data_IF_497420496337
#
_entry.id   IF_497420496337
#
_cell.length_a   1.000
_cell.length_b   1.000
_cell.length_c   1.000
_cell.angle_alpha   90.00
_cell.angle_beta   90.00
_cell.angle_gamma   90.00
#
_symmetry.space_group_name_H-M   'P 1'
#
loop_
_entity.id
_entity.type
_entity.pdbx_description
1 polymer ?
#
# COMPACT_ATOMS: atom_id res chain seq x y z
N UNK A 1 -29.11 -33.70 -57.56
CA UNK A 1 -29.86 -33.08 -56.56
C UNK A 1 -29.59 -32.96 -55.14
N UNK A 2 -29.73 -31.98 -54.62
CA UNK A 2 -28.67 -31.82 -52.60
C UNK A 2 -27.50 -32.45 -52.80
N UNK A 3 -26.63 -31.85 -52.51
CA UNK A 3 -25.55 -32.14 -51.74
C UNK A 3 -25.73 -31.47 -50.24
N UNK A 4 -25.77 -31.91 -49.12
CA UNK A 4 -26.36 -31.46 -48.35
C UNK A 4 -24.44 -31.28 -46.92
N UNK A 5 -23.67 -30.01 -47.71
CA UNK A 5 -22.40 -30.05 -46.78
C UNK A 5 -23.17 -29.39 -45.28
N UNK A 6 -22.91 -30.37 -43.87
CA UNK A 6 -23.34 -29.94 -42.44
C UNK A 6 -21.55 -29.18 -42.51
N UNK A 7 -21.61 -27.73 -42.25
CA UNK A 7 -21.27 -26.85 -41.82
C UNK A 7 -21.02 -27.09 -40.57
N UNK A 8 -20.22 -27.86 -39.89
CA UNK A 8 -20.02 -27.40 -38.27
C UNK A 8 -19.15 -26.41 -37.96
N UNK A 9 -20.09 -24.90 -37.55
CA UNK A 9 -19.85 -23.96 -36.98
C UNK A 9 -19.21 -24.27 -35.50
N UNK A 10 -18.36 -24.65 -35.27
CA UNK A 10 -17.46 -24.69 -34.09
C UNK A 10 -17.36 -23.36 -33.92
N UNK A 11 -17.91 -22.41 -33.05
CA UNK A 11 -17.88 -21.14 -32.49
C UNK A 11 -17.25 -21.12 -31.28
N UNK A 12 -15.79 -21.50 -31.39
CA UNK A 12 -14.94 -21.29 -30.40
C UNK A 12 -15.01 -19.82 -29.13
N UNK A 13 -16.15 -19.48 -29.01
CA UNK A 13 -15.74 -19.20 -27.54
C UNK A 13 -14.42 -18.66 -27.05
N UNK A 14 -13.13 -17.57 -27.91
CA UNK A 14 -12.28 -17.41 -26.90
C UNK A 14 -12.64 -16.65 -26.14
N UNK A 15 -13.38 -16.98 -24.79
CA UNK A 15 -13.07 -16.49 -23.74
C UNK A 15 -11.91 -15.80 -23.09
N UNK A 16 -11.74 -14.69 -24.12
CA UNK A 16 -10.26 -14.23 -23.59
C UNK A 16 -10.74 -13.72 -22.31
N UNK A 17 -9.42 -14.42 -21.71
CA UNK A 17 -8.94 -14.35 -20.20
C UNK A 17 -8.62 -12.70 -20.24
N UNK A 18 -9.17 -11.68 -19.96
CA UNK A 18 -8.78 -10.49 -19.42
C UNK A 18 -8.48 -10.95 -17.94
N UNK A 19 -7.06 -11.69 -17.64
CA UNK A 19 -6.41 -11.57 -16.54
C UNK A 19 -6.21 -10.25 -16.13
N UNK A 20 -7.52 -9.82 -15.19
CA UNK A 20 -7.30 -8.85 -14.56
C UNK A 20 -5.80 -8.65 -14.07
N UNK A 21 -5.07 -8.25 -14.03
CA UNK A 21 -4.04 -7.75 -13.05
C UNK A 21 -4.09 -7.69 -12.24
N UNK A 22 -4.56 -8.70 -11.35
CA UNK A 22 -4.37 -8.41 -9.82
C UNK A 22 -3.53 -8.50 -8.76
N UNK A 23 -3.32 -7.09 -8.71
CA UNK A 23 -2.73 -6.31 -7.69
C UNK A 23 -1.97 -7.66 -6.18
N UNK A 24 -0.92 -8.34 -6.35
CA UNK A 24 -1.00 -9.14 -5.96
C UNK A 24 -0.44 -9.01 -4.53
N UNK A 25 -1.24 -9.61 -3.77
CA UNK A 25 -0.66 -9.17 -2.13
C UNK A 25 -0.02 -10.60 -1.37
N UNK A 26 1.49 -9.92 -1.41
CA UNK A 26 2.14 -11.60 -0.85
C UNK A 26 1.99 -11.87 0.52
N UNK A 27 1.72 -10.42 1.64
CA UNK A 27 1.25 -10.92 2.92
C UNK A 27 -0.45 -11.93 3.08
N UNK A 28 -1.22 -11.49 2.25
CA UNK A 28 -2.31 -12.24 1.85
C UNK A 28 -2.21 -13.58 1.41
N UNK A 29 -1.42 -13.81 0.21
CA UNK A 29 -1.28 -14.92 -0.03
C UNK A 29 -0.34 -16.05 0.93
N UNK A 30 0.65 -15.60 1.80
CA UNK A 30 1.27 -16.33 2.87
C UNK A 30 -0.12 -16.80 3.56
N UNK A 31 -0.70 -16.18 4.63
CA UNK A 31 -1.37 -16.37 5.22
C UNK A 31 -2.51 -17.18 5.01
N UNK A 32 -3.38 -16.70 3.83
CA UNK A 32 -3.79 -17.46 2.97
C UNK A 32 -3.45 -18.99 2.68
N UNK A 33 -2.43 -19.23 2.47
CA UNK A 33 -1.49 -20.45 1.61
C UNK A 33 -1.31 -21.65 2.98
N UNK A 34 -1.22 -20.52 4.55
CA UNK A 34 -0.61 -21.77 5.68
C UNK A 34 -2.01 -21.53 6.54
N UNK A 35 -3.14 -20.60 6.63
CA UNK A 35 -4.05 -21.25 7.45
C UNK A 35 -3.97 -21.70 8.73
N UNK A 36 -3.10 -20.78 9.43
CA UNK A 36 -2.34 -21.33 11.05
C UNK A 36 -3.20 -21.26 12.31
N UNK A 37 -3.84 -20.00 11.84
CA UNK A 37 -5.51 -19.48 12.78
C UNK A 37 -6.42 -18.92 11.73
N UNK A 38 -7.47 -19.03 12.54
CA UNK A 38 -8.99 -18.55 11.98
C UNK A 38 -9.23 -17.46 10.94
N UNK A 39 -8.36 -16.18 12.13
CA UNK A 39 -8.08 -14.75 11.18
C UNK A 39 -7.36 -14.95 10.23
N UNK A 40 -6.83 -15.73 9.62
CA UNK A 40 -5.69 -15.73 8.54
C UNK A 40 -6.10 -14.81 7.50
N UNK A 41 -7.51 -14.27 7.01
CA UNK A 41 -8.19 -13.87 5.56
C UNK A 41 -8.27 -12.44 6.68
N UNK A 42 -7.80 -12.17 7.69
CA UNK A 42 -7.98 -10.44 7.86
C UNK A 42 -6.57 -10.20 7.43
N UNK A 43 -5.14 -11.00 7.47
CA UNK A 43 -3.92 -10.32 6.97
C UNK A 43 -4.14 -9.99 5.48
N UNK A 44 -3.35 -8.58 5.41
CA UNK A 44 -3.46 -7.80 3.99
C UNK A 44 -2.28 -6.91 3.95
N UNK A 45 -1.62 -6.53 3.17
CA UNK A 45 -0.73 -5.77 3.00
C UNK A 45 -0.67 -3.79 3.17
N UNK A 46 -2.08 -4.38 3.10
CA UNK A 46 -3.27 -2.62 3.64
C UNK A 46 -2.40 -2.26 5.31
N UNK A 47 -3.39 -3.66 5.54
CA UNK A 47 -3.39 -3.79 7.29
C UNK A 47 -2.20 -3.85 7.79
N UNK A 48 -0.42 -4.49 7.52
CA UNK A 48 0.12 -4.68 8.04
C UNK A 48 0.84 -3.32 7.82
N UNK A 49 1.26 -2.56 6.91
CA UNK A 49 1.53 -1.28 6.66
C UNK A 49 0.98 -0.54 7.38
N UNK A 50 -0.36 -0.41 7.73
CA UNK A 50 -1.31 0.14 8.83
C UNK A 50 -0.78 0.36 10.18
N UNK A 51 -0.22 -1.08 10.54
CA UNK A 51 0.14 -0.93 11.81
C UNK A 51 1.44 -0.34 11.87
N UNK A 52 2.41 -1.11 10.53
CA UNK A 52 4.09 -0.73 10.71
C UNK A 52 3.86 1.22 11.26
N UNK A 53 3.13 2.16 10.50
CA UNK A 53 3.06 3.33 10.68
C UNK A 53 2.68 3.62 12.05
N UNK A 54 1.86 2.84 12.35
CA UNK A 54 1.16 3.64 13.48
C UNK A 54 2.15 3.18 15.26
N UNK A 55 2.56 1.45 15.25
CA UNK A 55 3.67 1.32 15.95
C UNK A 55 5.23 2.23 16.06
N UNK A 56 5.48 3.16 14.72
CA UNK A 56 6.76 3.41 14.56
C UNK A 56 6.52 5.02 15.05
N UNK A 57 5.07 5.55 15.11
CA UNK A 57 4.70 6.76 15.40
C UNK A 57 5.12 7.73 14.86
N UNK A 58 5.06 7.46 13.36
CA UNK A 58 5.82 8.28 11.99
C UNK A 58 5.48 9.61 12.34
N UNK A 59 4.05 10.30 12.18
CA UNK A 59 3.84 11.21 11.99
C UNK A 59 4.45 12.04 13.45
N UNK A 60 3.94 11.72 14.55
CA UNK A 60 5.04 12.36 16.22
C UNK A 60 6.21 13.42 15.11
N UNK A 61 7.15 13.26 15.08
CA UNK A 61 8.33 13.61 14.66
C UNK A 61 8.67 14.61 13.19
N UNK A 62 7.60 13.97 12.18
CA UNK A 62 7.56 14.48 10.40
C UNK A 62 6.48 14.99 10.24
N UNK A 63 6.35 16.69 10.27
CA UNK A 63 5.13 17.46 10.40
C UNK A 63 4.52 17.32 9.19
N UNK A 64 5.42 17.74 7.87
CA UNK A 64 5.44 17.30 6.25
C UNK A 64 4.63 16.21 5.70
N UNK A 65 4.98 14.91 6.97
CA UNK A 65 4.59 13.68 6.04
C UNK A 65 3.39 13.27 5.92
N UNK A 66 2.46 13.10 4.76
CA UNK A 66 1.38 12.86 4.87
C UNK A 66 0.79 11.58 4.49
N UNK A 67 1.89 10.37 4.10
CA UNK A 67 1.49 9.24 4.07
C UNK A 67 2.53 8.07 3.53
N UNK A 68 2.47 6.85 3.24
CA UNK A 68 3.39 6.15 2.67
C UNK A 68 2.52 5.59 1.72
N UNK A 69 3.64 5.11 1.03
CA UNK A 69 2.91 4.49 -0.37
C UNK A 69 3.83 3.01 -0.65
N UNK A 70 3.65 1.88 -1.06
CA UNK A 70 4.46 0.42 -1.51
C UNK A 70 5.33 1.44 -2.25
N UNK A 71 6.50 0.61 -2.58
CA UNK A 71 7.26 0.30 -3.88
C UNK A 71 8.15 -0.81 -3.94
N UNK A 72 8.60 -0.95 -5.15
CA UNK A 72 9.47 -2.33 -5.15
C UNK A 72 10.58 -2.35 -4.25
N UNK A 73 11.17 -3.50 -4.36
CA UNK A 73 12.46 -3.63 -3.51
C UNK A 73 13.50 -3.38 -5.19
N UNK A 74 14.81 -3.27 -5.17
CA UNK A 74 16.14 -3.17 -6.21
C UNK A 74 15.98 -4.42 -6.90
N UNK A 75 15.89 -5.25 -6.28
CA UNK A 75 15.57 -6.72 -7.17
C UNK A 75 14.62 -7.32 -7.55
N UNK A 76 13.47 -6.13 -6.97
CA UNK A 76 12.10 -6.97 -7.61
C UNK A 76 11.79 -7.06 -9.00
N UNK A 77 11.87 -7.92 -10.09
CA UNK A 77 11.68 -8.01 -11.22
C UNK A 77 10.42 -8.36 -11.78
N UNK A 78 9.50 -7.73 -11.22
CA UNK A 78 8.15 -7.67 -11.70
C UNK A 78 7.80 -6.41 -11.12
N UNK A 79 8.02 -5.25 -11.72
CA UNK A 79 8.29 -3.79 -11.20
C UNK A 79 6.88 -3.02 -11.57
N UNK A 80 6.21 -3.94 -12.18
CA UNK A 80 4.77 -3.20 -12.61
C UNK A 80 3.96 -2.50 -11.75
N UNK A 81 4.20 -0.78 -12.55
CA UNK A 81 4.07 0.12 -11.15
C UNK A 81 2.24 0.31 -11.32
N UNK A 82 1.55 -0.52 -11.75
CA UNK A 82 0.28 -0.95 -11.10
C UNK A 82 0.00 -1.92 -10.20
N UNK A 83 1.09 -2.32 -10.08
CA UNK A 83 1.23 -3.33 -8.21
C UNK A 83 1.11 -2.86 -6.87
N UNK A 84 1.63 -1.39 -7.03
CA UNK A 84 2.09 -0.41 -5.92
C UNK A 84 1.40 0.40 -5.83
N UNK A 85 -0.80 0.53 -5.94
CA UNK A 85 -1.70 1.33 -6.02
C UNK A 85 -2.30 1.55 -4.24
N UNK A 86 -1.58 0.96 -3.09
CA UNK A 86 -2.05 1.08 -2.20
C UNK A 86 -1.43 1.81 -1.15
N UNK A 87 -1.71 3.03 -0.50
CA UNK A 87 -1.35 4.09 -0.04
C UNK A 87 -1.56 3.90 1.49
N UNK A 88 -1.36 4.82 2.10
CA UNK A 88 -1.45 4.78 4.02
C UNK A 88 -1.42 6.06 4.08
N UNK A 89 -2.32 6.73 4.37
CA UNK A 89 -2.36 8.48 4.31
C UNK A 89 -2.59 8.56 6.18
N UNK A 90 -2.14 9.63 5.79
CA UNK A 90 -2.22 10.31 7.52
C UNK A 90 -3.53 11.13 7.62
N UNK A 91 -4.20 10.24 8.58
CA UNK A 91 -5.93 11.24 8.98
C UNK A 91 -5.56 12.21 9.82
N UNK A 92 -5.99 13.38 10.17
CA UNK A 92 -5.88 14.54 10.95
C UNK A 92 -7.58 14.45 11.56
N UNK A 93 -8.18 14.01 12.50
CA UNK A 93 -9.44 14.58 13.68
C UNK A 93 -9.22 15.19 14.06
N UNK A 94 -10.09 15.94 14.82
CA UNK A 94 -10.13 17.35 15.83
C UNK A 94 -11.52 16.99 16.44
N UNK A 95 -11.72 17.01 17.34
CA UNK A 95 -12.94 16.60 18.29
C UNK A 95 -12.46 17.73 19.49
N UNK A 96 -13.22 18.98 19.69
CA UNK A 96 -13.03 19.99 20.19
C UNK A 96 -11.37 20.32 20.22
N UNK A 97 -10.94 20.66 21.32
CA UNK A 97 -9.65 20.72 21.91
C UNK A 97 -8.46 19.37 21.31
N UNK A 98 -8.97 18.48 21.01
CA UNK A 98 -7.97 16.82 20.65
C UNK A 98 -7.63 16.76 19.51
N UNK A 99 -6.55 16.84 19.34
CA UNK A 99 -6.22 15.68 17.66
C UNK A 99 -5.65 15.08 17.54
N UNK A 100 -6.30 14.09 17.10
CA UNK A 100 -6.03 12.48 17.34
C UNK A 100 -5.40 12.37 15.22
N UNK A 101 -4.37 11.65 15.14
CA UNK A 101 -3.89 11.31 13.78
C UNK A 101 -3.93 9.88 14.05
N UNK A 102 -4.32 9.78 12.59
CA UNK A 102 -4.26 7.91 12.51
C UNK A 102 -4.11 7.75 10.85
N UNK A 103 -3.77 6.59 11.01
CA UNK A 103 -3.35 5.66 9.55
C UNK A 103 -4.65 4.76 8.81
N UNK A 104 -5.09 5.82 7.53
CA UNK A 104 -5.94 5.40 6.82
C UNK A 104 -5.20 4.90 5.77
N UNK A 105 -6.05 3.09 4.96
CA UNK A 105 -5.49 2.74 3.81
C UNK A 105 -6.15 3.24 2.82
N UNK A 106 -5.82 3.14 1.35
CA UNK A 106 -6.54 3.83 0.23
C UNK A 106 -5.85 3.09 -0.61
N UNK A 107 -6.50 2.72 -1.64
CA UNK A 107 -6.48 2.42 -3.02
C UNK A 107 -6.91 2.66 -3.66
N UNK A 108 -5.85 2.66 -5.15
CA UNK A 108 -6.05 3.74 -6.27
C UNK A 108 -7.35 3.24 -6.79
N UNK A 109 -8.66 3.99 -7.34
CA UNK A 109 -9.68 3.79 -7.56
C UNK A 109 -10.79 3.44 -6.70
N UNK A 110 -10.66 3.82 -5.56
CA UNK A 110 -11.41 3.85 -4.28
C UNK A 110 -12.17 4.95 -4.06
N UNK A 111 -13.49 5.63 -3.29
CA UNK A 111 -13.87 6.76 -2.96
C UNK A 111 -12.86 7.32 -1.89
N UNK A 112 -12.99 8.50 -2.08
CA UNK A 112 -12.13 8.91 -0.61
C UNK A 112 -12.94 8.26 0.34
N UNK A 113 -12.55 8.10 1.76
CA UNK A 113 -13.34 7.82 3.10
C UNK A 113 -13.28 9.25 3.54
N UNK A 114 -14.65 9.86 3.87
CA UNK A 114 -15.00 10.54 4.77
C UNK A 114 -15.60 9.88 6.35
N UNK A 115 -14.09 10.05 7.53
CA UNK A 115 -14.43 8.83 8.32
C UNK A 115 -15.48 10.40 9.57
N UNK A 116 -15.51 11.57 9.18
CA UNK A 116 -16.22 12.82 9.81
C UNK A 116 -17.16 12.44 10.70
N UNK A 117 -17.74 12.70 11.94
CA UNK A 117 -19.16 12.66 12.51
C UNK A 117 -19.20 13.58 13.00
N UNK A 118 -20.61 14.14 13.21
CA UNK A 118 -20.99 15.44 14.36
C UNK A 118 -20.31 15.81 15.38
N UNK A 119 -19.67 15.03 15.88
CA UNK A 119 -18.73 15.79 16.69
C UNK A 119 -17.06 15.78 16.77
N UNK A 120 -16.96 15.31 15.52
CA UNK A 120 -15.39 15.13 15.04
C UNK A 120 -15.30 15.22 13.78
N UNK A 121 -14.63 16.66 13.04
CA UNK A 121 -14.14 16.53 11.86
C UNK A 121 -12.63 15.47 11.35
N UNK A 122 -12.64 15.02 10.65
CA UNK A 122 -11.27 14.31 10.29
C UNK A 122 -10.79 15.03 8.68
N UNK A 123 -9.80 15.02 8.48
CA UNK A 123 -9.47 15.72 7.12
C UNK A 123 -7.90 15.19 6.61
N UNK A 124 -7.99 15.14 5.52
CA UNK A 124 -6.36 14.68 4.96
C UNK A 124 -5.48 15.37 4.61
N UNK A 125 -4.30 15.70 4.97
CA UNK A 125 -3.37 16.94 4.92
C UNK A 125 -3.34 17.03 3.20
N UNK A 126 -3.38 15.77 2.53
CA UNK A 126 -2.89 15.68 0.96
C UNK A 126 -3.83 16.30 -0.20
N UNK A 127 -4.94 16.59 0.50
CA UNK A 127 -6.19 16.87 0.00
C UNK A 127 -6.53 18.58 0.19
N UNK A 128 -5.78 19.50 0.58
CA UNK A 128 -6.36 21.20 1.04
C UNK A 128 -6.97 21.67 -0.23
N UNK A 129 -6.68 21.23 -1.44
CA UNK A 129 -7.23 22.01 -2.57
C UNK A 129 -8.41 21.06 -3.35
N UNK A 130 -8.26 19.92 -3.33
CA UNK A 130 -9.45 19.21 -3.92
C UNK A 130 -8.88 18.97 -5.23
N UNK A 131 -7.38 19.39 -5.20
CA UNK A 131 -6.23 18.53 -6.23
C UNK A 131 -6.21 16.74 -5.71
N UNK A 132 -6.91 15.88 -6.62
CA UNK A 132 -6.74 14.64 -6.01
C UNK A 132 -5.44 14.24 -6.76
N UNK A 133 -4.30 13.62 -5.59
CA UNK A 133 -3.29 12.61 -6.18
C UNK A 133 -1.92 12.61 -7.25
N UNK A 134 -2.23 14.05 -7.58
CA UNK A 134 -1.25 14.68 -8.50
C UNK A 134 0.26 15.25 -8.17
N UNK A 135 -0.28 16.04 -7.38
CA UNK A 135 1.27 16.33 -6.76
C UNK A 135 1.55 15.45 -5.27
N UNK A 136 1.02 15.00 -4.52
CA UNK A 136 1.83 13.22 -3.98
C UNK A 136 3.12 12.66 -4.80
N UNK A 137 4.25 13.46 -4.88
CA UNK A 137 5.39 13.00 -5.44
C UNK A 137 6.05 12.71 -4.37
N UNK A 138 7.13 11.01 -4.77
CA UNK A 138 7.73 10.37 -3.75
C UNK A 138 9.23 12.01 -3.88
N UNK A 139 9.34 11.93 -2.42
CA UNK A 139 10.66 12.86 -2.50
C UNK A 139 11.80 12.22 -3.64
N UNK A 140 12.58 12.63 -4.28
CA UNK A 140 14.02 12.39 -5.06
C UNK A 140 14.98 12.04 -3.97
N UNK A 141 15.10 12.81 -3.35
CA UNK A 141 16.19 13.11 -1.64
C UNK A 141 15.79 11.86 -0.82
N UNK A 142 14.72 11.28 -0.95
CA UNK A 142 13.93 10.31 0.04
C UNK A 142 15.35 9.12 0.82
N UNK A 143 15.45 9.72 1.91
CA UNK A 143 16.62 8.41 2.59
C UNK A 143 15.76 7.19 3.39
N UNK A 144 14.41 7.62 4.38
CA UNK A 144 14.01 7.00 5.25
C UNK A 144 12.88 6.23 5.03
N UNK A 145 13.11 4.71 4.39
CA UNK A 145 12.07 3.85 4.22
C UNK A 145 11.34 3.16 5.31
N UNK A 146 10.18 2.16 5.57
CA UNK A 146 10.07 1.72 6.29
C UNK A 146 10.04 -0.05 5.41
N UNK A 147 10.80 -1.04 6.53
CA UNK A 147 10.36 -2.13 5.62
C UNK A 147 9.88 -2.84 6.68
N UNK A 148 8.78 -3.52 5.85
CA UNK A 148 7.41 -4.99 7.01
C UNK A 148 8.28 -6.03 6.72
N UNK A 149 7.95 -6.67 7.39
CA UNK A 149 8.13 -8.12 7.50
C UNK A 149 7.37 -9.10 8.42
N UNK A 150 6.43 -10.01 7.14
CA UNK A 150 5.37 -10.44 8.24
C UNK A 150 5.78 -11.83 7.70
N UNK A 151 5.71 -12.43 8.98
CA UNK A 151 6.36 -13.89 8.99
C UNK A 151 5.68 -15.28 10.08
N UNK A 152 5.48 -16.37 9.13
CA UNK A 152 4.90 -17.77 9.94
C UNK A 152 6.50 -18.69 10.61
N UNK A 153 6.39 -18.27 11.91
CA UNK A 153 6.65 -18.97 12.92
C UNK A 153 5.87 -19.94 13.81
N UNK A 154 6.54 -21.04 13.83
CA UNK A 154 5.42 -22.54 14.52
C UNK A 154 3.99 -21.88 14.01
N UNK A 155 3.17 -21.87 14.65
CA UNK A 155 1.61 -21.98 14.84
C UNK A 155 1.45 -20.33 15.20
N UNK A 156 1.77 -18.99 14.71
CA UNK A 156 1.73 -18.04 15.02
C UNK A 156 1.95 -16.96 14.27
N UNK A 157 1.72 -15.94 13.60
CA UNK A 157 1.87 -14.99 12.44
C UNK A 157 2.67 -13.65 13.35
N UNK A 158 3.70 -13.70 12.78
CA UNK A 158 4.57 -12.48 13.05
C UNK A 158 4.89 -11.50 12.51
N UNK A 159 5.08 -10.35 13.28
CA UNK A 159 5.27 -9.04 12.01
C UNK A 159 6.06 -8.30 12.75
N UNK A 160 6.73 -7.53 11.89
CA UNK A 160 8.47 -6.75 12.16
C UNK A 160 8.40 -5.66 11.31
N UNK A 161 8.76 -4.10 12.03
CA UNK A 161 8.67 -3.30 11.08
C UNK A 161 9.86 -2.27 11.96
N UNK A 162 10.64 -1.55 10.66
CA UNK A 162 12.20 -1.21 11.08
C UNK A 162 12.33 -0.09 10.03
N UNK A 163 12.51 1.60 10.56
CA UNK A 163 13.14 2.15 9.49
C UNK A 163 14.51 1.68 8.78
N UNK A 164 14.55 1.56 7.22
CA UNK A 164 15.67 1.59 6.59
C UNK A 164 16.25 2.95 5.81
N UNK A 165 17.46 2.97 6.60
CA UNK A 165 18.41 4.52 5.75
C UNK A 165 18.94 3.92 4.60
N UNK A 166 18.94 4.79 3.31
CA UNK A 166 19.83 4.42 2.58
C UNK A 166 20.59 5.39 2.54
N UNK A 167 21.69 5.44 1.98
CA UNK A 167 22.69 6.96 1.65
C UNK A 167 22.15 6.93 0.42
N UNK A 168 22.63 8.46 -0.35
CA UNK A 168 22.56 8.59 -1.58
C UNK A 168 23.34 7.77 -2.67
N UNK A 169 21.85 7.67 -3.37
CA UNK A 169 21.86 6.34 -4.54
C UNK A 169 22.44 4.94 -3.64
N UNK A 170 21.70 4.89 -2.74
CA UNK A 170 21.83 3.25 -2.45
C UNK A 170 20.31 2.50 -3.09
N UNK A 171 20.51 1.32 -2.68
CA UNK A 171 19.25 -0.23 -3.02
C UNK A 171 19.08 -0.33 -2.00
N UNK A 172 17.84 -0.79 -1.92
CA UNK A 172 17.15 -1.80 -0.67
C UNK A 172 16.66 -2.68 -1.45
N UNK A 173 17.74 -4.23 -1.16
CA UNK A 173 17.50 -5.52 -1.82
C UNK A 173 16.34 -6.37 -1.18
N UNK A 174 15.43 -7.31 -1.51
CA UNK A 174 14.38 -7.94 -0.67
C UNK A 174 14.83 -8.91 -0.49
N UNK A 175 14.68 -8.92 1.05
CA UNK A 175 15.73 -10.06 1.57
C UNK A 175 15.09 -11.55 0.99
N UNK A 176 15.29 -12.63 1.84
CA UNK A 176 15.27 -14.17 1.33
C UNK A 176 14.90 -14.43 2.27
N UNK A 177 14.26 -14.40 3.08
CA UNK A 177 13.78 -15.65 3.89
C UNK A 177 12.43 -16.50 4.05
N UNK A 178 12.92 -17.83 4.36
CA UNK A 178 11.80 -18.84 4.26
C UNK A 178 10.33 -18.35 5.03
N UNK A 179 9.20 -18.93 4.78
CA UNK A 179 8.23 -18.21 5.05
C UNK A 179 7.87 -16.97 5.81
N UNK A 180 8.14 -16.03 5.10
CA UNK A 180 8.83 -14.23 5.03
C UNK A 180 7.94 -13.62 4.19
N UNK A 181 7.28 -12.75 4.44
CA UNK A 181 6.60 -12.03 3.64
C UNK A 181 7.76 -10.58 3.85
N UNK A 182 8.18 -9.70 2.66
CA UNK A 182 8.53 -8.35 2.61
C UNK A 182 8.37 -7.40 1.91
N UNK A 183 7.68 -6.38 2.77
CA UNK A 183 7.09 -5.45 1.66
C UNK A 183 7.89 -3.78 1.95
N UNK A 184 7.97 -2.74 1.28
CA UNK A 184 8.80 -1.20 1.49
C UNK A 184 7.94 -0.30 1.19
N UNK A 185 7.37 0.64 2.37
CA UNK A 185 6.81 1.76 2.29
C UNK A 185 8.00 2.74 2.61
N UNK A 186 7.74 3.86 0.92
CA UNK A 186 8.51 5.19 0.97
C UNK A 186 7.24 6.00 1.57
N UNK A 187 8.08 7.02 2.28
CA UNK A 187 6.98 8.07 2.64
C UNK A 187 6.70 8.89 1.27
N UNK A 188 5.66 10.03 2.23
CA UNK A 188 4.96 11.01 0.63
C UNK A 188 5.11 12.38 1.45
N UNK A 189 5.59 12.89 1.13
CA UNK A 189 5.72 14.51 2.03
C UNK A 189 4.67 15.62 1.29
N UNK A 190 4.57 16.42 1.54
CA UNK A 190 3.35 17.64 1.21
C UNK A 190 4.80 18.13 0.41
N UNK A 191 4.89 18.78 -0.67
CA UNK A 191 5.85 19.64 -1.49
C UNK A 191 5.02 21.04 -1.64
N UNK A 192 4.04 21.32 -1.06
CA UNK A 192 3.59 22.70 -0.99
C UNK A 192 4.27 23.43 -0.27
N UNK A 193 4.51 22.94 0.72
CA UNK A 193 5.68 23.77 2.18
C UNK A 193 6.64 24.09 1.26
N UNK A 194 7.27 23.29 0.71
CA UNK A 194 9.25 23.32 -0.04
C UNK A 194 8.89 25.16 -1.04
N UNK A 195 7.62 25.05 -2.07
CA UNK A 195 7.97 26.92 -2.68
C UNK A 195 7.83 27.76 -2.01
N UNK A 196 7.59 28.04 -1.00
CA UNK A 196 7.21 28.97 -0.04
C UNK A 196 8.14 29.20 0.66
N UNK A 197 9.58 28.75 0.66
CA UNK A 197 10.55 28.89 1.27
C UNK A 197 11.94 29.21 0.47
N UNK A 198 11.99 29.23 -1.17
CA UNK A 198 12.54 30.20 -2.04
C UNK A 198 12.05 31.27 -2.52
#
# INVERSE_FOLDING_TARGET
>A
MAGNLIKHCVAIAICSFIQTIQCRDEVRELAELKMITPDYGLYNKGLIAKKAVENLNTYRYQSDLVGYKFVPFSNDTDTNPASYTTYIFKEICTLENTVIIKSVVWEVGDPQIDNSQKEYICFYPFDRDGSMYNEVVLDRHETYYIMLKFCIEDTTYHYAFEYVQLDEHAYIAKPVQDDCVFELLAPLRDQSRDEYLE
#
